data_IF_265872299061
#
_entry.id   IF_265872299061
#
_cell.length_a   1.000
_cell.length_b   1.000
_cell.length_c   1.000
_cell.angle_alpha   90.00
_cell.angle_beta   90.00
_cell.angle_gamma   90.00
#
_symmetry.space_group_name_H-M   'P 1'
#
loop_
_entity.id
_entity.type
_entity.pdbx_description
1 polymer ?
#
# COMPACT_ATOMS: atom_id res chain seq x y z
N UNK A 1 -13.16 -13.77 5.13
CA UNK A 1 -11.89 -13.95 5.50
C UNK A 1 -11.93 -12.39 6.11
N UNK A 2 -11.12 -13.15 7.65
CA UNK A 2 -10.30 -12.04 8.41
C UNK A 2 -9.75 -11.27 8.34
N UNK A 3 -9.46 -10.23 7.84
CA UNK A 3 -7.85 -9.23 7.27
C UNK A 3 -7.46 -8.95 8.40
N UNK A 4 -6.75 -9.37 9.02
CA UNK A 4 -5.89 -9.19 10.41
C UNK A 4 -4.88 -8.47 10.23
N UNK A 5 -3.80 -8.75 9.47
CA UNK A 5 -2.67 -8.26 8.92
C UNK A 5 -2.50 -7.66 7.91
N UNK A 6 -1.33 -6.55 7.30
CA UNK A 6 -1.24 -6.06 6.18
C UNK A 6 -1.26 -6.88 4.66
N UNK A 7 -1.04 -8.45 5.13
CA UNK A 7 -0.55 -9.17 4.08
C UNK A 7 -1.70 -10.16 3.81
N UNK A 8 -2.54 -9.70 4.80
CA UNK A 8 -4.25 -10.56 4.46
C UNK A 8 -4.81 -10.06 3.52
N UNK A 9 -4.93 -8.35 3.88
CA UNK A 9 -5.18 -7.06 3.39
C UNK A 9 -5.02 -7.03 1.97
N UNK A 10 -3.47 -6.96 1.57
CA UNK A 10 -3.34 -6.55 0.44
C UNK A 10 -3.33 -8.12 -0.49
N UNK A 11 -3.16 -9.02 0.24
CA UNK A 11 -3.82 -10.39 -0.77
C UNK A 11 -5.28 -10.16 -0.95
N UNK A 12 -6.36 -10.05 -0.10
CA UNK A 12 -7.52 -9.40 -0.38
C UNK A 12 -8.05 -8.63 -1.29
N UNK A 13 -7.60 -7.70 -1.40
CA UNK A 13 -7.34 -6.44 -2.29
C UNK A 13 -6.60 -7.08 -4.10
N UNK A 14 -5.51 -7.63 -3.69
CA UNK A 14 -5.18 -7.98 -4.84
C UNK A 14 -6.60 -9.72 -5.73
N UNK A 15 -7.10 -10.01 -5.07
CA UNK A 15 -7.60 -11.17 -5.66
C UNK A 15 -8.85 -10.62 -6.35
N UNK A 16 -9.61 -9.49 -4.90
CA UNK A 16 -10.71 -8.82 -5.49
C UNK A 16 -10.56 -8.11 -6.73
N UNK A 17 -9.52 -7.61 -7.29
CA UNK A 17 -8.79 -6.62 -8.27
C UNK A 17 -8.57 -7.49 -9.88
N UNK A 18 -8.33 -8.71 -9.59
CA UNK A 18 -8.27 -9.53 -10.73
C UNK A 18 -8.98 -10.33 -11.35
N UNK A 19 -10.26 -10.06 -11.22
CA UNK A 19 -11.39 -10.58 -11.18
C UNK A 19 -12.04 -9.66 -12.61
N UNK A 20 -12.09 -11.01 -14.13
CA UNK A 20 -12.28 -10.27 -15.13
C UNK A 20 -11.62 -9.35 -15.70
N UNK A 21 -10.28 -9.50 -15.36
CA UNK A 21 -9.31 -8.30 -15.96
C UNK A 21 -8.27 -8.98 -17.11
N UNK A 22 -7.85 -8.15 -18.02
CA UNK A 22 -6.98 -8.20 -19.28
C UNK A 22 -5.71 -8.44 -18.53
N UNK A 23 -4.72 -9.57 -18.95
CA UNK A 23 -3.89 -9.63 -18.59
C UNK A 23 -2.41 -8.64 -18.70
N UNK A 24 -2.40 -7.15 -19.38
CA UNK A 24 -1.50 -6.71 -19.16
C UNK A 24 -2.04 -5.55 -17.73
N UNK A 25 -3.67 -5.37 -17.19
CA UNK A 25 -4.17 -4.85 -16.30
C UNK A 25 -3.84 -5.54 -15.26
N UNK A 26 -3.79 -7.42 -14.85
CA UNK A 26 -3.20 -8.02 -14.28
C UNK A 26 -1.97 -8.11 -13.72
N UNK A 27 -0.96 -7.53 -14.87
CA UNK A 27 0.74 -8.15 -14.73
C UNK A 27 0.89 -6.68 -14.03
N UNK A 28 0.11 -5.34 -14.21
CA UNK A 28 0.39 -3.37 -13.49
C UNK A 28 0.04 -3.95 -12.22
N UNK A 29 -1.25 -5.16 -11.78
CA UNK A 29 -1.79 -4.83 -10.74
C UNK A 29 -0.72 -5.63 -9.44
N UNK A 30 0.06 -6.75 -9.98
CA UNK A 30 0.91 -7.21 -9.58
C UNK A 30 1.88 -7.16 -9.10
N UNK A 31 2.14 -6.29 -10.31
CA UNK A 31 3.73 -5.22 -10.45
C UNK A 31 3.52 -4.01 -9.54
N UNK A 32 2.20 -3.32 -9.15
CA UNK A 32 2.44 -2.70 -7.98
C UNK A 32 2.12 -2.87 -6.26
N UNK A 33 2.00 -4.24 -6.53
CA UNK A 33 1.57 -5.23 -5.16
C UNK A 33 2.75 -5.53 -5.14
N UNK A 34 3.64 -6.00 -5.61
CA UNK A 34 5.41 -6.67 -5.53
C UNK A 34 6.03 -5.49 -5.14
N UNK A 35 5.86 -3.66 -5.61
CA UNK A 35 6.49 -3.12 -5.29
C UNK A 35 6.01 -2.34 -3.79
N UNK A 36 5.06 -2.78 -3.49
CA UNK A 36 4.66 -1.92 -2.05
C UNK A 36 5.01 -2.62 -0.97
N UNK A 37 4.75 -4.36 -1.30
CA UNK A 37 5.18 -5.47 -0.36
C UNK A 37 7.09 -4.84 -0.31
N UNK A 38 7.70 -4.74 -1.34
CA UNK A 38 9.31 -4.15 -1.12
C UNK A 38 9.33 -3.24 -0.07
N UNK A 39 8.52 -1.96 -0.31
CA UNK A 39 8.63 -0.79 0.00
C UNK A 39 8.21 -1.15 1.41
N UNK A 40 7.62 -2.10 1.80
CA UNK A 40 7.18 -2.06 3.35
C UNK A 40 8.14 -2.78 4.22
N UNK A 41 9.17 -3.74 3.20
CA UNK A 41 10.19 -4.32 3.74
C UNK A 41 11.55 -3.95 4.04
N UNK A 42 11.46 -2.34 2.89
CA UNK A 42 13.07 -2.01 2.89
C UNK A 42 12.88 -0.87 3.80
N UNK A 43 11.71 -0.21 3.67
CA UNK A 43 11.82 1.34 4.36
C UNK A 43 10.67 1.52 4.98
N UNK A 44 9.40 0.78 4.70
CA UNK A 44 8.05 0.64 5.73
C UNK A 44 8.41 0.76 7.38
N UNK A 45 9.30 -0.29 7.68
CA UNK A 45 9.20 -0.32 9.39
C UNK A 45 10.05 0.66 9.99
N UNK A 46 10.31 2.20 9.42
CA UNK A 46 10.59 3.20 9.83
C UNK A 46 9.67 4.23 10.10
N UNK A 47 8.89 3.85 10.17
CA UNK A 47 7.47 4.82 9.69
C UNK A 47 6.57 4.08 11.11
N UNK A 48 7.20 2.91 11.57
CA UNK A 48 6.24 2.06 12.80
C UNK A 48 7.02 2.79 14.20
N UNK A 49 6.01 2.83 14.92
CA UNK A 49 6.36 2.99 16.82
C UNK A 49 7.61 2.08 16.99
N UNK A 50 8.42 2.30 17.80
CA UNK A 50 10.05 1.77 18.36
C UNK A 50 9.56 -0.06 18.58
N UNK A 51 8.06 -0.07 19.54
CA UNK A 51 7.84 -1.45 19.75
C UNK A 51 7.58 -2.21 18.80
N UNK A 52 6.75 -1.85 17.82
CA UNK A 52 6.33 -2.13 16.68
C UNK A 52 7.62 -2.63 15.79
N UNK A 53 8.36 -1.89 15.59
CA UNK A 53 9.75 -2.07 14.39
C UNK A 53 10.69 -2.81 14.80
N UNK A 54 11.17 -3.20 16.56
CA UNK A 54 11.63 -4.41 17.06
C UNK A 54 11.12 -5.60 16.31
N UNK A 55 9.67 -5.37 16.42
CA UNK A 55 9.27 -7.42 16.28
C UNK A 55 9.47 -7.23 14.92
N UNK A 56 9.64 -6.33 14.02
CA UNK A 56 9.86 -6.27 12.59
C UNK A 56 11.19 -6.85 12.15
N UNK A 57 11.89 -6.02 12.91
CA UNK A 57 13.83 -6.72 13.27
C UNK A 57 13.46 -7.81 13.44
N UNK A 58 13.44 -8.48 14.34
CA UNK A 58 13.65 -9.53 14.92
C UNK A 58 13.14 -10.28 14.02
N UNK A 59 12.06 -10.76 13.22
CA UNK A 59 11.28 -11.41 12.48
C UNK A 59 11.97 -11.20 10.55
N UNK A 60 13.14 -9.86 10.73
CA UNK A 60 13.70 -10.02 9.57
C UNK A 60 15.00 -11.00 9.85
N UNK A 61 15.67 -11.42 11.15
CA UNK A 61 16.65 -11.46 11.62
C UNK A 61 16.66 -13.16 11.69
N UNK A 62 15.40 -13.80 11.61
CA UNK A 62 15.01 -15.17 11.55
C UNK A 62 14.80 -15.49 10.36
N UNK A 63 15.00 -14.88 9.08
CA UNK A 63 14.83 -14.84 7.76
C UNK A 63 13.41 -15.07 6.76
N UNK A 64 12.37 -14.25 7.85
CA UNK A 64 10.76 -14.78 7.12
C UNK A 64 10.79 -13.23 6.40
N UNK A 65 10.11 -13.80 5.10
CA UNK A 65 9.52 -13.16 3.59
C UNK A 65 8.77 -12.28 4.69
N UNK A 66 8.50 -11.10 4.29
CA UNK A 66 7.69 -9.80 4.31
C UNK A 66 7.17 -9.82 5.92
N UNK A 67 8.39 -9.05 6.55
CA UNK A 67 7.69 -9.20 8.21
C UNK A 67 6.93 -8.24 8.45
N UNK A 68 7.27 -7.55 7.88
CA UNK A 68 5.90 -5.94 8.46
C UNK A 68 4.51 -6.34 7.47
N UNK A 69 4.62 -7.19 6.53
CA UNK A 69 3.20 -7.41 6.16
C UNK A 69 2.27 -8.33 6.89
N UNK A 70 3.33 -9.22 7.18
CA UNK A 70 2.72 -10.71 8.52
C UNK A 70 2.23 -10.49 9.58
N UNK A 71 3.23 -9.25 10.21
CA UNK A 71 3.19 -9.07 11.77
C UNK A 71 1.91 -7.74 11.93
N UNK A 72 2.17 -6.88 11.34
CA UNK A 72 1.62 -5.42 11.44
C UNK A 72 -0.22 -5.61 11.25
N UNK A 73 -0.31 -5.12 11.94
CA UNK A 73 -2.37 -5.12 11.83
C UNK A 73 -2.59 -4.18 10.58
N UNK A 74 -3.43 -4.45 9.63
CA UNK A 74 -4.26 -3.90 8.41
C UNK A 74 -4.51 -2.49 8.48
N UNK A 75 -5.34 -2.05 9.58
CA UNK A 75 -5.14 -0.75 10.36
C UNK A 75 -3.81 -0.06 9.42
N UNK A 76 -2.86 0.21 9.86
CA UNK A 76 -1.67 0.98 9.98
C UNK A 76 -1.13 0.89 8.33
N UNK A 77 -2.11 0.17 7.74
CA UNK A 77 -1.59 -0.05 5.94
C UNK A 77 -1.35 1.85 5.35
N UNK A 78 -3.00 2.30 5.98
CA UNK A 78 -3.00 3.54 5.56
C UNK A 78 -2.08 4.71 6.00
N UNK A 79 -0.82 4.62 6.85
CA UNK A 79 -0.14 5.40 7.38
C UNK A 79 0.86 5.10 7.10
N UNK A 80 1.79 4.00 6.34
CA UNK A 80 2.90 3.68 4.89
C UNK A 80 2.80 3.86 4.03
N UNK A 81 0.93 4.42 3.09
CA UNK A 81 1.26 4.78 2.14
C UNK A 81 1.47 6.02 1.40
N UNK A 82 1.30 7.29 2.15
CA UNK A 82 2.07 8.43 1.76
C UNK A 82 4.25 8.28 1.61
N UNK A 83 4.32 6.88 2.12
CA UNK A 83 5.79 6.93 1.97
C UNK A 83 5.86 6.26 0.74
N UNK A 84 5.30 5.00 0.75
CA UNK A 84 5.30 4.58 -0.32
C UNK A 84 5.34 5.41 -1.78
N UNK A 85 4.37 6.17 -1.70
CA UNK A 85 3.88 7.22 -2.82
C UNK A 85 5.54 8.21 -3.10
N UNK A 86 5.59 9.01 -2.22
CA UNK A 86 7.51 9.57 -2.45
C UNK A 86 8.65 8.96 -2.13
N UNK A 87 8.39 7.62 -2.10
CA UNK A 87 9.67 6.61 -2.50
C UNK A 87 9.91 6.34 -3.95
N UNK A 88 9.17 6.84 -4.54
CA UNK A 88 8.65 6.65 -6.54
C UNK A 88 8.64 7.60 -7.02
N UNK A 89 10.52 7.72 -7.06
CA UNK A 89 10.55 8.17 -8.88
C UNK A 89 10.64 7.77 -10.08
N UNK A 90 9.25 7.53 -10.15
CA UNK A 90 8.81 7.39 -11.57
C UNK A 90 8.57 8.02 -12.90
N UNK A 91 8.65 7.36 -14.33
CA UNK A 91 8.02 8.17 -14.84
C UNK A 91 6.27 8.22 -14.62
N UNK A 92 6.18 9.41 -15.40
CA UNK A 92 4.36 9.75 -15.17
C UNK A 92 3.63 8.45 -15.42
N UNK A 93 3.90 7.90 -16.15
CA UNK A 93 2.90 7.04 -16.53
C UNK A 93 2.84 5.84 -15.76
N UNK A 94 3.95 5.78 -14.92
CA UNK A 94 4.32 4.49 -13.60
C UNK A 94 3.77 5.19 -12.49
N UNK A 95 4.17 6.33 -12.11
CA UNK A 95 3.06 7.16 -11.06
C UNK A 95 1.97 7.11 -11.03
N UNK A 96 1.52 7.42 -12.10
CA UNK A 96 0.19 7.36 -12.53
C UNK A 96 -0.99 6.13 -12.27
N UNK A 97 -0.33 5.09 -12.61
CA UNK A 97 -0.56 3.59 -12.17
C UNK A 97 -0.84 3.01 -10.69
N UNK A 98 0.65 3.75 -10.57
CA UNK A 98 0.48 3.38 -8.82
C UNK A 98 -0.08 4.28 -8.14
N UNK A 99 -0.57 5.52 -8.19
CA UNK A 99 -1.13 6.23 -7.78
C UNK A 99 -3.18 5.98 -7.93
N UNK A 100 -2.95 5.48 -9.01
CA UNK A 100 -4.38 4.96 -9.11
C UNK A 100 -4.68 3.59 -8.57
N UNK A 101 -4.17 2.51 -7.98
CA UNK A 101 -3.89 1.52 -7.72
C UNK A 101 -3.53 1.56 -5.95
N UNK A 102 -2.87 2.15 -5.59
CA UNK A 102 -2.99 3.03 -4.17
C UNK A 102 -4.10 3.46 -4.04
N UNK A 103 -4.81 4.59 -4.13
CA UNK A 103 -6.32 4.97 -4.59
C UNK A 103 -7.27 3.72 -4.20
N UNK A 104 -7.07 3.09 -5.36
CA UNK A 104 -8.11 1.72 -5.45
C UNK A 104 -8.05 0.96 -4.18
N UNK A 105 -7.11 0.35 -3.79
CA UNK A 105 -6.73 -0.08 -2.38
C UNK A 105 -7.03 0.76 -0.60
N UNK A 106 -7.22 1.93 -0.88
CA UNK A 106 -7.63 2.96 0.18
C UNK A 106 -9.39 2.53 -0.07
N UNK A 107 -9.88 2.97 -0.82
CA UNK A 107 -11.25 2.69 -1.18
C UNK A 107 -11.51 0.96 -0.62
N UNK A 108 -10.66 0.44 -0.83
CA UNK A 108 -11.68 -1.19 -0.75
C UNK A 108 -11.11 -1.53 0.88
N UNK A 109 -9.96 -0.78 1.46
CA UNK A 109 -9.56 -0.88 2.83
C UNK A 109 -10.77 -0.04 3.64
N UNK A 110 -11.67 0.98 3.40
CA UNK A 110 -12.38 1.80 3.66
C UNK A 110 -14.01 0.24 3.45
N UNK A 111 -14.04 0.35 2.21
CA UNK A 111 -15.66 -0.63 2.32
C UNK A 111 -15.53 -1.90 2.54
N UNK A 112 -14.29 -2.09 3.14
CA UNK A 112 -14.54 -3.54 4.25
C UNK A 112 -14.21 -2.96 5.85
N UNK A 113 -13.94 -2.00 5.83
CA UNK A 113 -14.39 -1.22 7.47
C UNK A 113 -12.95 -1.75 7.89
N UNK A 114 -11.89 -2.33 7.63
CA UNK A 114 -10.36 -2.75 7.66
C UNK A 114 -9.79 -1.22 8.44
N UNK A 115 -10.13 -0.08 7.98
CA UNK A 115 -8.89 1.10 8.64
C UNK A 115 -10.19 2.17 8.90
N UNK A 116 -9.72 3.04 10.21
CA UNK A 116 -10.60 4.14 10.83
C UNK A 116 -9.91 5.30 10.14
N UNK A 117 -10.70 5.22 8.84
CA UNK A 117 -10.90 6.46 7.78
C UNK A 117 -10.46 8.32 8.58
N UNK A 118 -11.10 7.85 9.77
CA UNK A 118 -11.43 9.12 10.79
C UNK A 118 -9.80 9.58 11.01
N UNK A 119 -9.28 8.28 12.13
CA UNK A 119 -7.57 8.27 12.38
C UNK A 119 -6.74 8.66 11.20
N UNK A 120 -6.97 8.34 10.18
CA UNK A 120 -6.14 8.46 8.84
C UNK A 120 -6.62 9.27 7.91
N UNK A 121 -7.34 10.41 7.94
CA UNK A 121 -7.71 11.41 7.67
C UNK A 121 -6.63 12.43 7.15
N UNK A 122 -5.47 12.62 7.62
CA UNK A 122 -4.56 13.41 6.74
C UNK A 122 -3.57 12.56 5.74
N UNK A 123 -3.87 11.14 6.12
CA UNK A 123 -3.30 9.90 5.16
C UNK A 123 -3.41 9.80 3.83
N UNK A 124 -4.92 10.04 4.13
CA UNK A 124 -6.20 9.93 2.75
C UNK A 124 -6.17 11.04 1.83
N UNK A 125 -6.04 12.28 3.14
CA UNK A 125 -5.84 13.68 1.83
C UNK A 125 -4.52 13.85 1.29
N UNK A 126 -3.29 13.73 1.72
CA UNK A 126 -1.99 13.61 1.02
C UNK A 126 -2.01 12.50 -0.05
N UNK A 127 -2.75 11.43 0.02
CA UNK A 127 -2.48 10.36 -1.20
C UNK A 127 -3.73 10.86 -2.41
N UNK A 128 -4.66 11.74 -1.70
CA UNK A 128 -5.68 12.15 -2.81
C UNK A 128 -4.83 13.42 -3.66
N UNK A 129 -4.20 14.45 -2.89
CA UNK A 129 -3.56 15.20 -3.50
C UNK A 129 -2.69 14.86 -4.41
N UNK A 130 -1.92 13.81 -4.21
CA UNK A 130 -0.98 13.69 -5.08
C UNK A 130 -1.60 12.60 -6.36
N UNK A 131 -2.83 12.21 -6.36
CA UNK A 131 -3.39 11.73 -7.19
C UNK A 131 -4.14 12.84 -8.20
N UNK A 132 -4.02 13.71 -7.59
CA UNK A 132 -4.58 14.93 -8.71
C UNK A 132 -3.52 15.76 -8.76
N UNK A 133 -2.32 15.78 -8.26
CA UNK A 133 -1.45 16.62 -9.46
C UNK A 133 -1.00 15.59 -10.58
N UNK A 134 -1.61 14.39 -10.50
CA UNK A 134 -0.87 13.53 -11.81
C UNK A 134 -1.90 13.47 -13.05
N UNK A 135 -3.36 14.17 -12.17
CA UNK A 135 -4.43 14.25 -13.43
C UNK A 135 -4.11 15.72 -14.06
N UNK A 136 -3.62 16.43 -13.23
CA UNK A 136 -3.35 18.08 -13.68
C UNK A 136 -2.31 18.17 -14.72
N UNK A 137 -1.41 17.50 -14.32
CA UNK A 137 0.17 16.87 -15.63
C UNK A 137 -0.61 16.74 -16.89
N UNK A 138 -1.52 16.22 -17.06
CA UNK A 138 -1.93 15.88 -18.67
C UNK A 138 -2.24 17.11 -19.54
N UNK A 139 -1.89 18.27 -19.10
CA UNK A 139 -2.75 19.36 -19.55
C UNK A 139 -1.28 20.53 -19.82
N UNK A 140 0.12 19.96 -19.42
CA UNK A 140 0.84 21.23 -19.85
C UNK A 140 1.84 19.69 -20.57
#
# INVERSE_FOLDING_TARGET
>A
MEYRTIDDALHGFVVSCLGGRSLPAARRIVAVDAALRRYLDDDGAGALPPDERVLVELERDLGTSDPLARLVPADRLLGLLPGFIAATPSPTAVRRARLTQVWRLVQWLRSRGLVDAAAHAGDIARIREALASVRTSRYH
#
